data_IF_909901207435
#
_entry.id   IF_909901207435
#
_cell.length_a   1.000
_cell.length_b   1.000
_cell.length_c   1.000
_cell.angle_alpha   90.00
_cell.angle_beta   90.00
_cell.angle_gamma   90.00
#
_symmetry.space_group_name_H-M   'P 1'
#
loop_
_entity.id
_entity.type
_entity.pdbx_description
1 polymer ?
#
# COMPACT_ATOMS: atom_id res chain seq x y z
N UNK A 1 -3.42 51.79 -24.37
CA UNK A 1 -3.68 51.09 -23.21
C UNK A 1 -3.32 49.48 -23.46
N UNK A 2 -2.47 49.04 -23.64
CA UNK A 2 -1.79 48.23 -25.04
C UNK A 2 -1.01 47.36 -23.77
N UNK A 3 -1.65 45.95 -23.07
CA UNK A 3 -0.69 44.57 -23.08
C UNK A 3 -1.46 43.81 -21.67
N UNK A 4 -2.44 43.97 -21.44
CA UNK A 4 -3.20 42.71 -20.94
C UNK A 4 -4.08 41.69 -21.20
N UNK A 5 -2.77 41.54 -23.14
CA UNK A 5 -3.65 40.67 -23.60
C UNK A 5 -3.35 39.05 -23.06
N UNK A 6 -1.63 39.23 -22.82
CA UNK A 6 -1.20 38.02 -22.78
C UNK A 6 -1.22 37.44 -21.29
N UNK A 7 -1.68 38.05 -20.07
CA UNK A 7 -2.34 37.45 -19.00
C UNK A 7 -3.67 36.46 -19.43
N UNK A 8 -4.74 36.95 -20.56
CA UNK A 8 -6.06 36.09 -20.83
C UNK A 8 -5.47 35.12 -21.48
N UNK A 9 -4.18 34.93 -21.99
CA UNK A 9 -3.98 33.82 -22.72
C UNK A 9 -3.14 32.81 -22.10
N UNK A 10 -2.89 33.64 -20.88
CA UNK A 10 -2.04 32.72 -19.88
C UNK A 10 -3.10 31.55 -19.73
N UNK A 11 -4.29 32.79 -18.84
CA UNK A 11 -5.56 32.26 -17.96
C UNK A 11 -6.24 30.99 -18.95
N UNK A 12 -5.82 30.71 -19.90
CA UNK A 12 -7.02 30.23 -21.39
C UNK A 12 -5.76 28.72 -21.24
N UNK A 13 -4.60 28.59 -21.27
CA UNK A 13 -3.58 27.44 -21.03
C UNK A 13 -3.78 26.71 -19.91
N UNK A 14 -4.27 26.81 -18.56
CA UNK A 14 -4.94 25.95 -17.54
C UNK A 14 -5.65 25.01 -17.85
N UNK A 15 -4.72 23.19 -18.37
CA UNK A 15 -5.89 22.72 -17.63
C UNK A 15 -6.31 22.55 -16.66
N UNK A 16 -7.98 22.69 -15.92
CA UNK A 16 -8.16 22.38 -15.38
C UNK A 16 -8.02 20.83 -15.15
N UNK A 17 -7.30 20.45 -14.51
CA UNK A 17 -7.49 19.06 -14.45
C UNK A 17 -7.77 18.73 -13.27
N UNK A 18 -9.71 18.73 -13.40
CA UNK A 18 -9.84 18.32 -12.61
C UNK A 18 -9.85 16.76 -11.93
N UNK A 19 -9.08 16.51 -11.19
CA UNK A 19 -9.66 14.95 -10.40
C UNK A 19 -10.80 14.75 -10.74
N UNK A 20 -11.58 14.01 -11.87
CA UNK A 20 -12.60 13.35 -11.87
C UNK A 20 -12.58 12.00 -10.69
N UNK A 21 -13.53 12.71 -9.63
CA UNK A 21 -13.63 11.80 -8.83
C UNK A 21 -14.77 11.08 -9.92
N UNK A 22 -14.28 9.64 -9.43
CA UNK A 22 -15.17 8.85 -10.95
C UNK A 22 -17.20 8.49 -10.18
N UNK A 23 -17.34 9.62 -10.79
CA UNK A 23 -18.90 9.89 -10.38
C UNK A 23 -19.17 8.04 -11.24
N UNK A 24 -19.23 6.92 -10.18
CA UNK A 24 -20.13 5.74 -10.66
C UNK A 24 -21.84 5.88 -10.64
N UNK A 25 -22.61 5.53 -12.67
CA UNK A 25 -23.81 5.99 -12.24
C UNK A 25 -24.24 5.46 -11.20
N UNK A 26 -25.71 6.17 -10.48
CA UNK A 26 -26.41 5.42 -9.39
C UNK A 26 -26.86 4.13 -9.41
N UNK A 27 -26.93 3.32 -10.27
CA UNK A 27 -26.98 2.42 -10.81
C UNK A 27 -26.48 1.13 -10.84
N UNK A 28 -24.94 1.61 -10.56
CA UNK A 28 -24.34 0.34 -10.66
C UNK A 28 -23.93 0.56 -8.93
N UNK A 29 -23.97 -0.49 -8.35
CA UNK A 29 -23.53 -1.08 -7.19
C UNK A 29 -22.17 -1.61 -7.33
N UNK A 30 -21.02 -0.38 -6.91
CA UNK A 30 -20.12 -1.12 -6.81
C UNK A 30 -19.52 -2.33 -6.28
N UNK A 31 -19.21 -3.50 -6.61
CA UNK A 31 -18.46 -4.62 -6.15
C UNK A 31 -17.69 -4.23 -4.65
N UNK A 32 -18.34 -5.07 -3.92
CA UNK A 32 -17.09 -4.97 -2.44
C UNK A 32 -15.47 -4.86 -3.02
N UNK A 33 -14.96 -4.15 -2.32
CA UNK A 33 -13.61 -4.51 -3.09
C UNK A 33 -13.12 -6.21 -2.33
N UNK A 34 -12.35 -6.43 -3.26
CA UNK A 34 -11.96 -8.04 -2.61
C UNK A 34 -10.89 -7.72 -1.57
N UNK A 35 -10.94 -8.53 -0.43
CA UNK A 35 -10.19 -8.47 0.52
C UNK A 35 -8.81 -8.53 0.46
N UNK A 36 -8.18 -7.90 0.58
CA UNK A 36 -6.40 -7.37 0.74
C UNK A 36 -6.08 -9.68 1.08
N UNK A 37 -5.03 -9.81 1.24
CA UNK A 37 -4.42 -10.69 1.72
C UNK A 37 -4.67 -10.33 3.25
N UNK A 38 -4.58 -11.53 4.18
CA UNK A 38 -4.20 -11.61 5.42
C UNK A 38 -3.29 -12.70 5.89
N UNK A 39 -1.91 -12.22 6.59
CA UNK A 39 -1.50 -12.88 7.10
C UNK A 39 -1.34 -12.83 9.02
N UNK A 40 -1.48 -14.16 9.37
CA UNK A 40 -1.07 -14.32 10.71
C UNK A 40 0.21 -15.37 10.92
N UNK A 41 0.45 -14.55 12.09
CA UNK A 41 2.06 -14.84 12.16
C UNK A 41 2.25 -15.37 13.46
N UNK A 42 3.00 -16.34 13.78
CA UNK A 42 3.13 -16.72 15.48
C UNK A 42 4.40 -17.27 15.46
N UNK A 43 4.83 -17.35 16.39
CA UNK A 43 6.18 -17.94 17.04
C UNK A 43 5.72 -19.36 18.34
N UNK A 44 6.80 -20.45 18.74
CA UNK A 44 6.40 -21.16 18.89
C UNK A 44 6.98 -20.79 20.81
N UNK A 45 7.36 -19.76 20.92
CA UNK A 45 7.54 -18.64 22.41
C UNK A 45 7.94 -17.29 22.27
N UNK A 46 7.88 -16.25 23.57
CA UNK A 46 8.14 -15.08 23.46
C UNK A 46 9.47 -14.65 23.46
N UNK A 47 10.50 -15.80 24.10
CA UNK A 47 11.83 -15.60 24.02
C UNK A 47 12.65 -16.43 23.89
N UNK A 48 13.61 -16.81 23.28
CA UNK A 48 14.88 -17.18 23.29
C UNK A 48 16.24 -16.93 23.42
N UNK A 49 16.86 -17.95 23.73
CA UNK A 49 18.27 -17.72 24.17
C UNK A 49 19.71 -18.23 22.87
N UNK A 50 20.19 -17.52 22.95
CA UNK A 50 21.31 -17.67 21.90
C UNK A 50 21.33 -18.79 21.23
N UNK A 51 21.10 -19.87 19.78
CA UNK A 51 21.73 -20.94 19.54
C UNK A 51 20.38 -21.61 19.53
N UNK A 52 18.90 -21.29 20.18
CA UNK A 52 18.24 -22.17 20.19
C UNK A 52 17.09 -21.66 18.77
N UNK A 53 16.98 -22.62 18.32
CA UNK A 53 15.94 -23.01 17.00
C UNK A 53 14.82 -22.43 17.30
N UNK A 54 14.30 -21.42 16.69
CA UNK A 54 12.96 -20.41 16.12
C UNK A 54 11.78 -21.11 15.81
N UNK A 55 10.54 -21.29 15.78
CA UNK A 55 10.25 -21.96 14.77
C UNK A 55 8.51 -20.90 14.63
N UNK A 56 8.78 -20.91 13.28
CA UNK A 56 7.96 -19.55 12.91
C UNK A 56 6.83 -20.65 12.23
N UNK A 57 5.37 -19.82 12.17
CA UNK A 57 3.94 -20.49 11.48
C UNK A 57 3.42 -19.67 11.01
N UNK A 58 2.61 -19.58 9.74
CA UNK A 58 2.19 -18.29 9.04
C UNK A 58 1.01 -19.09 8.57
N UNK A 59 0.19 -18.48 8.20
CA UNK A 59 -1.34 -18.91 8.17
C UNK A 59 -1.89 -17.70 7.21
N UNK A 60 -2.03 -17.82 5.50
CA UNK A 60 -2.28 -17.02 4.33
C UNK A 60 -3.83 -16.92 4.54
N UNK A 61 -4.72 -16.07 4.26
CA UNK A 61 -6.23 -15.73 4.15
C UNK A 61 -6.64 -16.67 2.26
N UNK A 62 -5.52 -16.34 1.67
CA UNK A 62 -5.83 -17.13 0.34
C UNK A 62 -3.48 -17.14 -0.53
N UNK A 63 -3.86 -18.04 -1.48
CA UNK A 63 -2.56 -18.59 -1.62
C UNK A 63 -1.70 -17.14 -2.68
N UNK A 64 -0.29 -17.41 -2.02
CA UNK A 64 -0.05 -15.37 -2.11
C UNK A 64 1.97 -15.98 -1.76
N UNK A 65 2.75 -15.51 -2.12
CA UNK A 65 4.10 -15.46 -1.97
C UNK A 65 4.75 -14.90 -0.69
N UNK A 66 5.23 -15.64 -0.14
CA UNK A 66 5.49 -14.97 1.60
C UNK A 66 7.21 -14.72 1.66
N UNK A 67 7.58 -13.39 2.17
CA UNK A 67 8.78 -13.26 2.35
C UNK A 67 9.33 -12.82 3.67
N UNK A 68 10.11 -13.25 4.20
CA UNK A 68 10.03 -13.36 5.81
C UNK A 68 11.50 -12.38 5.91
N UNK A 69 11.29 -11.56 6.71
CA UNK A 69 12.62 -10.89 7.00
C UNK A 69 12.76 -10.97 8.77
N UNK A 70 13.99 -11.03 8.91
CA UNK A 70 14.67 -11.02 10.33
C UNK A 70 14.90 -9.23 10.67
N UNK A 71 14.49 -8.57 11.43
CA UNK A 71 14.95 -7.14 11.80
C UNK A 71 15.36 -7.07 12.81
N UNK A 72 16.77 -6.45 13.02
CA UNK A 72 17.38 -6.79 14.47
C UNK A 72 17.18 -5.60 15.18
N UNK A 73 17.31 -5.46 16.51
CA UNK A 73 17.46 -4.02 17.63
C UNK A 73 18.18 -3.11 16.49
N UNK A 74 19.38 -3.53 15.82
CA UNK A 74 20.09 -2.61 15.21
C UNK A 74 19.80 -1.68 14.10
N UNK A 75 18.59 -2.11 13.23
CA UNK A 75 17.74 -1.52 12.29
C UNK A 75 18.45 -2.60 10.90
N UNK A 76 19.45 -3.39 11.43
CA UNK A 76 19.74 -4.86 10.21
C UNK A 76 18.31 -5.04 9.98
N UNK A 77 18.09 -5.26 8.56
CA UNK A 77 16.52 -6.15 8.13
C UNK A 77 17.75 -7.36 7.05
N UNK A 78 17.60 -8.60 6.92
CA UNK A 78 17.94 -9.32 6.27
C UNK A 78 16.49 -10.39 5.80
N UNK A 79 16.59 -10.58 4.65
CA UNK A 79 15.67 -11.70 4.20
C UNK A 79 16.01 -13.11 4.22
N UNK A 80 15.19 -14.09 5.02
CA UNK A 80 15.35 -14.94 5.35
C UNK A 80 15.08 -16.74 4.26
#
# INVERSE_FOLDING_TARGET
>A
MRRLWPLVALALLLPLSGYGEKTLPQGIIPAPAEPGIAVTLTTDKDTYAPGECLTVRFTLSQGAWVYLYDVRPDGTVELL
#
